data_IF_970688530029
#
_entry.id   IF_970688530029
#
_cell.length_a   1.000
_cell.length_b   1.000
_cell.length_c   1.000
_cell.angle_alpha   90.00
_cell.angle_beta   90.00
_cell.angle_gamma   90.00
#
_symmetry.space_group_name_H-M   'P 1'
#
loop_
_entity.id
_entity.type
_entity.pdbx_description
1 polymer ?
#
# COMPACT_ATOMS: atom_id res chain seq x y z
N UNK A 1 26.64 16.78 -25.80
CA UNK A 1 27.44 16.04 -24.31
C UNK A 1 25.99 16.82 -23.11
N UNK A 2 25.36 15.89 -22.68
CA UNK A 2 24.58 16.20 -21.48
C UNK A 2 25.91 16.57 -20.46
N UNK A 3 25.57 18.12 -19.51
CA UNK A 3 26.62 18.33 -18.93
C UNK A 3 26.18 17.75 -17.53
N UNK A 4 27.33 16.53 -17.25
CA UNK A 4 26.92 15.45 -16.03
C UNK A 4 26.78 16.25 -14.43
N UNK A 5 27.95 17.32 -14.66
CA UNK A 5 27.48 18.08 -13.45
C UNK A 5 25.85 18.85 -12.72
N UNK A 6 25.28 18.66 -13.65
CA UNK A 6 23.68 19.26 -13.68
C UNK A 6 22.90 18.06 -12.78
N UNK A 7 23.84 16.84 -13.13
CA UNK A 7 22.88 15.57 -12.39
C UNK A 7 22.96 15.79 -10.89
N UNK A 8 23.79 16.38 -10.22
CA UNK A 8 24.31 16.41 -8.84
C UNK A 8 23.55 17.20 -8.11
N UNK A 9 22.84 17.20 -7.09
CA UNK A 9 22.49 18.50 -6.24
C UNK A 9 23.62 19.07 -5.83
N UNK A 10 23.22 20.55 -5.49
CA UNK A 10 24.47 21.55 -4.33
C UNK A 10 24.27 20.46 -3.27
N UNK A 11 26.07 20.83 -2.84
CA UNK A 11 26.57 20.18 -1.86
C UNK A 11 26.22 21.20 -0.23
N UNK A 12 24.67 21.36 -0.44
CA UNK A 12 24.12 21.96 0.87
C UNK A 12 23.56 21.64 1.92
N UNK A 13 23.25 21.29 3.12
CA UNK A 13 22.32 20.74 3.80
C UNK A 13 20.86 21.08 3.57
N UNK A 14 20.07 20.23 3.07
CA UNK A 14 18.70 20.70 3.07
C UNK A 14 17.47 20.63 4.56
N UNK A 15 16.60 21.36 4.23
CA UNK A 15 15.61 21.28 5.00
C UNK A 15 14.43 20.13 5.05
N UNK A 16 14.53 19.21 5.93
CA UNK A 16 13.61 17.97 5.42
C UNK A 16 12.19 18.53 5.13
N UNK A 17 11.50 17.78 4.59
CA UNK A 17 10.19 17.88 4.41
C UNK A 17 9.64 16.97 5.34
N UNK A 18 9.20 17.30 6.32
CA UNK A 18 8.14 16.04 7.17
C UNK A 18 6.51 16.28 6.63
N UNK A 19 5.90 15.85 5.43
CA UNK A 19 5.16 15.45 5.17
C UNK A 19 4.66 14.28 5.12
N UNK A 20 3.79 13.36 5.62
CA UNK A 20 3.48 11.94 5.00
C UNK A 20 2.61 11.66 4.11
N UNK A 21 3.22 10.52 3.27
CA UNK A 21 2.45 10.56 1.74
C UNK A 21 2.12 9.08 2.05
N UNK A 22 2.89 8.00 2.31
CA UNK A 22 2.60 6.76 2.44
C UNK A 22 2.43 6.30 3.33
N UNK A 23 1.32 5.48 3.50
CA UNK A 23 0.17 4.85 4.77
C UNK A 23 0.25 3.36 4.57
N UNK A 24 0.17 2.62 5.60
CA UNK A 24 -0.34 1.60 5.47
C UNK A 24 -1.47 1.49 6.72
N UNK A 25 -2.75 0.73 6.31
CA UNK A 25 -3.58 0.32 7.24
C UNK A 25 -3.98 -0.75 7.38
N UNK A 26 -4.08 -1.19 8.67
CA UNK A 26 -4.42 -2.87 8.42
C UNK A 26 -5.44 -2.77 10.03
N UNK A 27 -6.24 -3.99 9.74
CA UNK A 27 -7.28 -4.14 10.72
C UNK A 27 -8.38 -5.16 10.10
N UNK A 28 -9.05 -5.36 11.16
CA UNK A 28 -10.36 -7.00 10.65
C UNK A 28 -11.29 -6.45 9.47
N UNK A 29 -11.88 -7.11 8.74
CA UNK A 29 -12.64 -6.52 8.05
C UNK A 29 -13.64 -5.64 8.42
N UNK A 30 -13.65 -4.80 7.93
CA UNK A 30 -15.43 -3.99 8.03
C UNK A 30 -15.16 -2.82 9.55
N UNK A 31 -13.04 -2.81 9.71
CA UNK A 31 -12.90 -1.65 10.91
C UNK A 31 -12.98 -0.48 10.13
N UNK A 32 -13.69 -0.42 9.01
CA UNK A 32 -13.48 1.23 7.90
C UNK A 32 -12.33 1.58 7.55
N UNK A 33 -11.35 0.28 7.21
CA UNK A 33 -10.03 1.09 6.43
C UNK A 33 -9.97 1.56 5.14
N UNK A 34 -10.98 1.18 4.24
CA UNK A 34 -11.42 1.74 2.81
C UNK A 34 -12.34 3.07 2.83
N UNK A 35 -13.34 2.88 4.03
CA UNK A 35 -13.86 4.26 4.25
C UNK A 35 -12.74 5.23 4.78
N UNK A 36 -11.85 4.99 5.73
CA UNK A 36 -11.26 6.24 5.75
C UNK A 36 -10.68 6.52 4.72
N UNK A 37 -9.91 5.19 3.77
CA UNK A 37 -8.46 5.83 2.57
C UNK A 37 -9.82 6.94 1.73
N UNK A 38 -10.88 6.74 1.57
CA UNK A 38 -12.04 7.24 0.81
C UNK A 38 -12.03 8.64 0.66
N UNK A 39 -12.03 8.91 1.95
CA UNK A 39 -11.35 10.27 2.02
C UNK A 39 -10.07 11.41 2.22
N UNK A 40 -9.24 10.63 1.61
CA UNK A 40 -8.20 11.12 1.17
C UNK A 40 -8.49 12.09 -0.14
N UNK A 41 -7.28 13.05 -0.54
CA UNK A 41 -7.60 13.81 -1.84
C UNK A 41 -7.85 13.26 -3.11
N UNK A 42 -9.10 13.62 -3.70
CA UNK A 42 -8.98 12.62 -5.16
C UNK A 42 -8.67 11.54 -5.43
N UNK A 43 -9.26 10.54 -4.65
CA UNK A 43 -8.62 9.25 -4.43
C UNK A 43 -8.90 8.33 -5.84
N UNK A 44 -8.21 7.24 -6.22
CA UNK A 44 -8.11 6.40 -7.12
C UNK A 44 -7.91 4.94 -6.29
N UNK A 45 -8.50 4.11 -6.21
CA UNK A 45 -9.04 2.72 -5.75
C UNK A 45 -8.46 1.69 -6.76
N UNK A 46 -7.57 1.07 -6.48
CA UNK A 46 -7.15 -0.31 -7.33
C UNK A 46 -7.80 -1.31 -6.43
N UNK A 47 -8.63 -1.95 -6.93
CA UNK A 47 -9.59 -2.99 -5.58
C UNK A 47 -9.48 -4.01 -6.50
N UNK A 48 -9.40 -4.89 -5.31
CA UNK A 48 -9.16 -6.52 -5.58
C UNK A 48 -10.01 -7.48 -5.18
N UNK A 49 -11.14 -7.07 -4.36
CA UNK A 49 -12.06 -7.70 -3.75
C UNK A 49 -13.45 -7.61 -4.52
N UNK A 50 -13.54 -6.63 -5.52
CA UNK A 50 -15.14 -6.72 -6.18
C UNK A 50 -16.18 -5.73 -5.44
N UNK A 51 -15.41 -4.87 -3.91
CA UNK A 51 -16.67 -4.35 -3.47
C UNK A 51 -16.06 -2.62 -4.20
N UNK A 52 -15.74 -2.02 -4.86
CA UNK A 52 -15.55 -1.26 -5.41
C UNK A 52 -16.79 0.02 -5.46
N UNK A 53 -17.80 -0.95 -5.92
CA UNK A 53 -19.26 -0.24 -6.24
C UNK A 53 -20.06 0.36 -5.32
N UNK A 54 -19.62 -0.38 -3.80
CA UNK A 54 -19.77 0.51 -2.62
C UNK A 54 -19.39 1.45 -1.94
N UNK A 55 -18.33 1.95 -3.16
CA UNK A 55 -17.18 3.12 -2.74
C UNK A 55 -17.71 4.56 -3.38
N UNK A 56 -17.37 5.48 -2.79
CA UNK A 56 -17.86 7.02 -3.55
C UNK A 56 -16.48 7.07 -4.12
N UNK A 57 -15.21 6.62 -4.30
CA UNK A 57 -13.68 6.99 -4.88
C UNK A 57 -13.99 5.64 -6.53
N UNK A 58 -13.63 6.67 -7.22
CA UNK A 58 -12.92 5.74 -8.77
C UNK A 58 -12.17 5.15 -8.43
N UNK A 59 -12.29 3.57 -9.31
CA UNK A 59 -12.08 2.37 -8.94
C UNK A 59 -11.82 1.38 -10.20
N UNK A 60 -10.59 0.73 -10.06
CA UNK A 60 -9.80 -0.01 -10.93
C UNK A 60 -10.19 -1.40 -10.66
N UNK A 61 -10.78 -2.12 -10.97
CA UNK A 61 -10.88 -4.04 -10.64
C UNK A 61 -9.15 -4.48 -10.58
N UNK A 62 -8.62 -4.55 -9.90
CA UNK A 62 -7.18 -5.68 -10.39
C UNK A 62 -7.62 -7.03 -10.41
N UNK A 63 -7.33 -7.52 -10.95
CA UNK A 63 -7.34 -9.01 -11.04
C UNK A 63 -6.58 -9.42 -12.23
N UNK A 64 -6.55 -11.25 -11.83
CA UNK A 64 -5.98 -12.06 -13.08
C UNK A 64 -7.21 -12.81 -13.92
N UNK A 65 -6.82 -12.68 -15.27
CA UNK A 65 -8.25 -13.66 -16.14
C UNK A 65 -7.45 -14.15 -17.25
N UNK A 66 -8.14 -15.60 -17.26
CA UNK A 66 -7.60 -16.69 -17.70
C UNK A 66 -8.62 -17.13 -18.82
N UNK A 67 -7.70 -17.81 -20.30
CA UNK A 67 -8.46 -17.58 -21.22
C UNK A 67 -9.00 -19.48 -20.88
N UNK A 68 -9.88 -19.57 -21.82
CA UNK A 68 -10.07 -21.14 -21.63
C UNK A 68 -9.34 -22.24 -21.86
N UNK A 69 -8.29 -22.20 -22.57
CA UNK A 69 -7.05 -22.87 -22.29
C UNK A 69 -6.21 -23.12 -20.93
N UNK A 70 -6.69 -21.98 -20.25
CA UNK A 70 -5.92 -21.93 -18.53
C UNK A 70 -4.77 -20.61 -18.77
N UNK A 71 -4.62 -20.32 -20.31
CA UNK A 71 -3.36 -19.55 -20.48
C UNK A 71 -4.24 -18.07 -19.40
N UNK A 72 -3.22 -17.08 -19.05
CA UNK A 72 -3.25 -16.00 -18.52
C UNK A 72 -3.81 -14.68 -20.09
N UNK A 73 -5.28 -14.16 -19.54
CA UNK A 73 -5.34 -13.65 -20.29
C UNK A 73 -5.04 -11.89 -20.05
N UNK A 74 -5.49 -11.74 -18.76
CA UNK A 74 -4.69 -10.38 -18.16
C UNK A 74 -3.96 -10.18 -16.79
N UNK A 75 -2.74 -9.78 -16.89
CA UNK A 75 -1.77 -10.14 -15.89
C UNK A 75 -2.13 -9.05 -14.60
N UNK A 76 -2.25 -9.20 -13.32
CA UNK A 76 -2.53 -7.93 -12.34
C UNK A 76 -0.96 -7.23 -12.48
N UNK A 77 0.03 -8.20 -12.96
CA UNK A 77 1.69 -7.57 -12.79
C UNK A 77 1.76 -5.92 -14.20
N UNK A 78 1.39 -6.39 -15.23
CA UNK A 78 1.20 -5.71 -16.09
C UNK A 78 0.24 -4.82 -15.99
N UNK A 79 -1.06 -4.91 -15.31
CA UNK A 79 -2.16 -4.27 -15.05
C UNK A 79 -1.61 -3.32 -14.27
N UNK A 80 -1.62 -3.63 -13.36
CA UNK A 80 -0.34 -2.07 -12.19
C UNK A 80 0.56 -1.51 -12.55
N UNK A 81 1.65 -2.23 -13.65
CA UNK A 81 2.48 -1.40 -13.99
C UNK A 81 1.79 -0.17 -15.25
N UNK A 82 0.89 -0.84 -15.77
CA UNK A 82 0.23 0.25 -16.99
C UNK A 82 -0.63 1.05 -16.22
N UNK A 83 -1.31 1.19 -14.72
CA UNK A 83 -1.67 1.89 -13.99
C UNK A 83 -0.82 3.14 -13.60
N UNK A 84 0.31 2.89 -13.27
CA UNK A 84 1.97 3.46 -12.78
C UNK A 84 1.96 4.64 -14.00
N UNK A 85 1.90 3.89 -15.00
CA UNK A 85 2.45 4.72 -16.41
C UNK A 85 1.73 5.91 -16.97
N UNK A 86 0.01 5.27 -16.52
CA UNK A 86 -1.31 6.09 -16.84
C UNK A 86 -1.09 7.41 -16.02
N UNK A 87 -0.72 7.04 -14.60
CA UNK A 87 -0.53 8.08 -13.26
C UNK A 87 0.46 8.91 -13.60
N UNK A 88 1.49 8.17 -14.50
CA UNK A 88 2.26 9.74 -14.40
C UNK A 88 2.69 10.84 -15.74
N UNK A 89 1.01 10.20 -16.37
CA UNK A 89 0.54 11.41 -17.82
C UNK A 89 0.80 12.95 -16.77
N UNK A 90 0.82 13.74 -18.26
CA UNK A 90 -0.05 15.33 -17.66
C UNK A 90 -1.56 15.09 -17.71
N UNK A 91 -1.84 15.83 -16.67
CA UNK A 91 -3.29 16.67 -16.32
C UNK A 91 -4.16 15.17 -15.93
N UNK A 92 -3.08 14.28 -15.24
CA UNK A 92 -4.02 13.26 -14.08
C UNK A 92 -4.15 14.59 -13.24
N UNK A 93 -5.26 14.00 -12.56
CA UNK A 93 -6.16 15.13 -11.53
C UNK A 93 -6.39 13.92 -10.05
N UNK A 94 -6.31 12.70 -10.18
CA UNK A 94 -5.68 11.74 -9.16
C UNK A 94 -4.50 12.30 -7.97
N UNK A 95 -4.91 12.08 -6.71
CA UNK A 95 -3.60 12.82 -5.48
C UNK A 95 -3.82 11.58 -4.57
N UNK A 96 -4.62 10.82 -5.02
CA UNK A 96 -4.27 9.70 -3.84
C UNK A 96 -4.16 7.98 -4.57
N UNK A 97 -3.69 7.04 -4.93
CA UNK A 97 -3.85 5.98 -4.95
C UNK A 97 -4.43 4.77 -3.48
N UNK A 98 -5.36 4.16 -3.29
CA UNK A 98 -5.05 3.33 -2.78
C UNK A 98 -4.82 2.07 -2.97
N UNK A 99 -4.27 0.93 -2.34
CA UNK A 99 -4.54 -0.33 -2.87
C UNK A 99 -5.27 -1.17 -2.21
N UNK A 100 -6.05 -1.89 -2.41
CA UNK A 100 -7.08 -2.29 -1.27
C UNK A 100 -7.52 -3.68 -1.94
N UNK A 101 -7.04 -4.68 -1.21
CA UNK A 101 -5.98 -4.98 -0.33
C UNK A 101 -4.52 -5.64 -1.03
N UNK A 102 -3.50 -5.18 -0.57
CA UNK A 102 -2.36 -5.52 -0.92
C UNK A 102 -2.00 -7.04 -0.89
N UNK A 103 -2.64 -7.79 -0.15
CA UNK A 103 -2.77 -9.45 0.48
C UNK A 103 -3.02 -9.49 -0.59
N UNK A 104 -4.26 -9.21 -1.42
CA UNK A 104 -4.59 -10.05 -2.59
C UNK A 104 -3.56 -9.96 -3.67
N UNK A 105 -3.24 -8.95 -3.54
CA UNK A 105 -2.17 -8.50 -4.93
C UNK A 105 -0.81 -9.39 -4.83
N UNK A 106 -0.74 -9.68 -3.80
CA UNK A 106 0.56 -10.67 -3.54
C UNK A 106 0.25 -11.91 -4.22
N UNK A 107 -1.22 -12.37 -3.94
CA UNK A 107 -1.63 -13.46 -3.97
C UNK A 107 -1.57 -13.79 -5.72
N UNK A 108 -2.20 -12.72 -6.16
CA UNK A 108 -2.35 -12.32 -7.80
C UNK A 108 -0.90 -12.72 -8.34
N UNK A 109 0.37 -11.80 -7.75
CA UNK A 109 1.35 -12.03 -8.72
C UNK A 109 1.82 -13.45 -8.47
N UNK A 110 1.76 -13.90 -7.31
CA UNK A 110 1.86 -15.42 -7.39
C UNK A 110 1.49 -16.51 -8.41
N UNK A 111 -0.06 -15.88 -8.28
CA UNK A 111 -0.77 -17.48 -9.76
C UNK A 111 0.24 -16.80 -10.41
N UNK A 112 0.44 -15.29 -11.01
CA UNK A 112 0.45 -15.13 -12.45
C UNK A 112 1.96 -15.55 -13.26
N UNK A 113 3.06 -15.29 -11.42
CA UNK A 113 4.38 -15.93 -11.69
C UNK A 113 4.10 -17.59 -12.18
N UNK A 114 3.28 -18.36 -11.12
CA UNK A 114 3.11 -19.80 -11.41
C UNK A 114 2.88 -19.94 -12.54
N UNK A 115 1.52 -19.21 -13.50
CA UNK A 115 1.29 -19.43 -14.65
C UNK A 115 2.00 -19.53 -15.57
N UNK A 116 2.40 -18.28 -15.99
CA UNK A 116 4.10 -18.18 -16.61
C UNK A 116 4.96 -18.97 -16.56
N UNK A 117 5.56 -19.86 -15.78
CA UNK A 117 6.22 -20.73 -15.59
C UNK A 117 5.81 -22.08 -15.90
N UNK A 118 4.07 -22.27 -15.75
CA UNK A 118 3.84 -23.70 -15.52
C UNK A 118 3.65 -24.38 -14.44
N UNK A 119 4.06 -23.69 -13.52
CA UNK A 119 4.21 -24.30 -12.40
C UNK A 119 2.86 -24.43 -11.09
N UNK A 120 3.12 -25.56 -10.31
CA UNK A 120 2.08 -25.01 -9.49
C UNK A 120 1.92 -24.20 -8.03
N UNK A 121 3.13 -24.36 -7.94
CA UNK A 121 3.22 -23.18 -6.87
C UNK A 121 4.91 -22.78 -7.02
N UNK A 122 5.39 -21.52 -6.25
CA UNK A 122 6.20 -20.72 -6.72
C UNK A 122 7.79 -21.47 -5.85
N UNK A 123 7.66 -22.45 -5.18
CA UNK A 123 8.63 -23.53 -4.75
C UNK A 123 8.64 -24.34 -5.82
N UNK A 124 7.83 -24.95 -7.27
CA UNK A 124 8.15 -25.49 -8.28
C UNK A 124 9.10 -24.79 -9.05
N UNK A 125 9.51 -23.37 -9.08
CA UNK A 125 10.34 -22.64 -9.67
C UNK A 125 11.75 -23.18 -9.10
N UNK A 126 12.45 -23.43 -10.16
CA UNK A 126 13.98 -23.92 -9.94
C UNK A 126 14.45 -22.67 -9.44
N UNK A 127 15.75 -22.90 -8.64
CA UNK A 127 16.57 -22.33 -7.83
C UNK A 127 16.22 -21.02 -6.94
N UNK A 128 14.86 -21.24 -6.48
CA UNK A 128 13.87 -20.17 -5.90
C UNK A 128 13.60 -18.71 -6.10
N UNK A 129 13.94 -18.87 -7.85
CA UNK A 129 13.59 -17.57 -8.90
C UNK A 129 11.68 -17.31 -8.76
N UNK A 130 11.14 -18.37 -8.45
CA UNK A 130 9.57 -17.84 -7.85
C UNK A 130 9.58 -16.65 -7.22
N UNK A 131 10.32 -17.26 -5.78
CA UNK A 131 10.17 -16.35 -4.95
C UNK A 131 10.98 -14.63 -4.90
N UNK A 132 11.93 -15.03 -6.04
CA UNK A 132 12.79 -13.81 -5.92
C UNK A 132 11.84 -13.09 -6.88
N UNK A 133 10.98 -13.19 -8.33
CA UNK A 133 10.19 -12.66 -9.11
C UNK A 133 8.85 -11.85 -8.43
N UNK A 134 8.24 -12.48 -7.66
CA UNK A 134 7.31 -12.39 -6.40
C UNK A 134 7.56 -11.29 -5.87
N UNK A 135 8.91 -11.27 -5.01
CA UNK A 135 9.87 -10.02 -3.99
C UNK A 135 10.13 -9.01 -5.09
N UNK A 136 10.69 -9.25 -6.15
CA UNK A 136 11.04 -8.11 -7.26
C UNK A 136 10.04 -7.06 -7.83
N UNK A 137 8.89 -8.00 -7.70
CA UNK A 137 7.89 -7.44 -8.38
C UNK A 137 7.15 -6.58 -7.69
N UNK A 138 6.94 -6.71 -6.09
CA UNK A 138 6.06 -6.49 -5.53
C UNK A 138 6.92 -5.33 -4.88
N UNK A 139 8.14 -5.26 -4.72
CA UNK A 139 9.08 -4.03 -4.73
C UNK A 139 8.98 -3.29 -5.41
N UNK A 140 9.26 -3.38 -7.12
CA UNK A 140 9.03 -2.62 -8.11
C UNK A 140 7.24 -1.72 -8.11
N UNK A 141 6.98 -2.37 -7.97
CA UNK A 141 5.20 -1.83 -7.85
C UNK A 141 5.06 -0.47 -6.32
N UNK A 142 5.99 -1.06 -5.40
CA UNK A 142 6.17 -0.03 -3.85
C UNK A 142 6.52 1.04 -4.63
N UNK A 143 8.07 1.47 -5.36
CA UNK A 143 8.82 1.69 -5.66
C UNK A 143 7.80 2.92 -6.60
N UNK A 144 7.37 2.48 -7.36
CA UNK A 144 6.81 2.81 -8.99
C UNK A 144 6.14 3.94 -7.93
N UNK A 145 4.46 3.26 -7.25
CA UNK A 145 3.98 4.02 -6.40
C UNK A 145 4.39 5.01 -5.65
N UNK A 146 5.21 4.77 -4.80
CA UNK A 146 5.88 5.80 -3.86
C UNK A 146 6.78 6.74 -4.65
N UNK A 147 7.13 6.72 -5.98
CA UNK A 147 7.52 7.85 -7.07
C UNK A 147 6.49 8.77 -7.84
N UNK A 148 5.29 8.82 -7.65
CA UNK A 148 4.28 9.14 -8.05
C UNK A 148 4.33 10.44 -7.02
N UNK A 149 3.96 11.52 -7.09
CA UNK A 149 3.59 12.85 -6.71
C UNK A 149 2.38 12.87 -6.05
N UNK A 150 2.18 11.68 -5.18
CA UNK A 150 0.58 11.37 -4.67
C UNK A 150 0.41 11.14 -3.62
N UNK A 151 0.25 10.94 -2.36
CA UNK A 151 -0.68 9.87 -1.49
C UNK A 151 -0.60 8.55 -1.94
N UNK A 152 0.08 7.51 -0.96
CA UNK A 152 -0.02 6.38 -1.24
C UNK A 152 -0.96 5.80 0.24
N UNK A 153 -1.94 4.83 0.02
CA UNK A 153 -2.21 4.14 1.08
C UNK A 153 -2.67 2.49 0.82
N UNK A 154 -1.82 1.81 1.50
CA UNK A 154 -1.61 0.40 1.17
C UNK A 154 -2.70 -0.12 2.37
N UNK A 155 -3.79 -1.48 2.06
CA UNK A 155 -4.70 -1.68 2.85
C UNK A 155 -4.28 -3.52 2.90
N UNK A 156 -4.46 -3.25 4.49
CA UNK A 156 -3.99 -5.08 4.42
C UNK A 156 -5.12 -5.61 5.79
N UNK A 157 -5.58 -6.24 5.51
CA UNK A 157 -6.33 -7.58 6.94
C UNK A 157 -5.22 -7.24 7.97
N UNK A 158 -5.86 -8.21 9.14
CA UNK A 158 -4.92 -8.58 9.89
C UNK A 158 -5.22 -10.18 10.17
N UNK A 159 -4.27 -10.67 11.41
CA UNK A 159 -4.57 -11.91 11.79
C UNK A 159 -4.41 -11.96 13.31
N UNK A 160 -5.13 -12.89 13.93
CA UNK A 160 -5.11 -13.07 15.41
C UNK A 160 -3.88 -13.86 15.89
N UNK A 161 -2.43 -13.36 16.77
CA UNK A 161 -1.40 -13.99 16.45
C UNK A 161 -1.60 -14.68 18.42
N UNK A 162 -2.17 -15.54 18.64
CA UNK A 162 -1.85 -15.64 20.29
C UNK A 162 -0.53 -16.56 20.40
N UNK A 163 0.45 -16.26 21.68
CA UNK A 163 1.15 -16.66 22.55
C UNK A 163 0.40 -17.70 22.71
N UNK A 164 1.35 -18.91 22.79
CA UNK A 164 0.99 -20.30 23.16
C UNK A 164 0.97 -20.33 25.07
N UNK A 165 2.15 -18.97 25.12
CA UNK A 165 2.85 -19.29 26.63
C UNK A 165 2.41 -18.11 28.10
N UNK A 166 1.59 -17.37 26.80
CA UNK A 166 1.49 -16.20 27.34
C UNK A 166 -0.17 -16.20 27.41
N UNK A 167 -0.74 -16.90 26.83
CA UNK A 167 -2.14 -16.21 25.89
C UNK A 167 -2.65 -14.67 25.75
N UNK A 168 -1.31 -14.35 25.70
CA UNK A 168 -2.01 -12.79 24.64
C UNK A 168 -2.04 -13.21 23.33
N UNK A 169 -3.32 -12.33 23.36
CA UNK A 169 -3.72 -12.22 21.47
C UNK A 169 -3.10 -11.01 21.13
N UNK A 170 -2.04 -10.49 19.92
CA UNK A 170 -1.31 -9.86 19.35
C UNK A 170 -2.24 -9.76 17.74
N UNK A 171 -2.69 -8.56 17.49
CA UNK A 171 -3.38 -8.63 16.21
C UNK A 171 -2.33 -7.22 14.99
N UNK A 172 -1.99 -8.45 14.17
CA UNK A 172 -0.69 -8.09 12.90
C UNK A 172 -1.43 -8.44 11.54
N UNK A 173 -0.83 -7.31 10.59
CA UNK A 173 -0.83 -7.45 9.26
C UNK A 173 -0.69 -9.38 8.59
N UNK A 174 -1.94 -9.68 7.81
CA UNK A 174 -1.81 -10.44 7.46
C UNK A 174 -0.76 -10.87 6.60
N UNK A 175 -0.45 -9.95 5.86
CA UNK A 175 1.12 -10.27 4.82
C UNK A 175 2.42 -10.80 5.62
N UNK A 176 2.61 -11.65 4.83
CA UNK A 176 3.98 -12.28 5.12
C UNK A 176 4.92 -11.23 5.62
N UNK A 177 5.76 -11.52 6.59
CA UNK A 177 6.75 -10.65 7.42
C UNK A 177 7.82 -10.29 6.30
N UNK A 178 8.21 -10.86 5.11
CA UNK A 178 8.93 -10.22 4.15
C UNK A 178 8.03 -8.79 3.11
N UNK A 179 6.91 -9.41 2.76
CA UNK A 179 5.97 -8.30 2.05
C UNK A 179 5.97 -7.26 3.09
N UNK A 180 5.02 -7.39 4.13
CA UNK A 180 5.11 -6.67 4.96
C UNK A 180 6.02 -5.36 5.15
N UNK A 181 7.62 -6.37 5.46
CA UNK A 181 8.79 -5.18 5.55
C UNK A 181 9.16 -4.54 4.05
N UNK A 182 8.41 -5.04 2.80
CA UNK A 182 8.92 -4.54 1.73
C UNK A 182 7.63 -3.11 1.73
N UNK A 183 6.63 -3.41 1.83
CA UNK A 183 5.41 -2.33 1.87
C UNK A 183 5.95 -1.24 2.99
N UNK A 184 6.03 -1.54 4.30
CA UNK A 184 5.82 -0.55 5.03
C UNK A 184 7.19 -0.17 5.61
N UNK A 185 8.62 -0.82 5.00
CA UNK A 185 9.56 0.26 5.32
C UNK A 185 9.62 1.08 4.32
N UNK A 186 8.81 1.34 3.34
CA UNK A 186 8.53 2.48 2.27
C UNK A 186 7.05 3.25 2.47
N UNK A 187 6.73 2.87 3.64
CA UNK A 187 5.78 3.99 4.45
C UNK A 187 5.80 5.04 5.30
N UNK A 188 5.59 5.95 5.54
CA UNK A 188 5.41 6.78 6.77
C UNK A 188 4.55 6.57 7.73
N UNK A 189 3.87 5.67 7.64
CA UNK A 189 2.69 5.76 9.26
C UNK A 189 2.21 4.00 8.73
N UNK A 190 2.52 3.69 9.90
CA UNK A 190 1.59 2.18 10.10
C UNK A 190 0.47 2.52 11.16
N UNK A 191 -0.99 2.30 10.87
CA UNK A 191 -1.87 2.74 11.57
C UNK A 191 -2.86 1.24 11.50
N UNK A 192 -2.94 1.10 12.51
CA UNK A 192 -4.22 -0.44 12.84
C UNK A 192 -5.55 0.08 13.38
N UNK A 193 -6.65 -0.30 12.32
CA UNK A 193 -7.62 -0.02 12.67
C UNK A 193 -8.69 -1.37 13.76
N UNK A 194 -9.36 -0.70 14.47
CA UNK A 194 -10.06 -1.66 14.84
C UNK A 194 -11.93 -0.97 15.32
N UNK A 195 -12.51 -1.93 15.81
CA UNK A 195 -13.81 -2.08 15.94
C UNK A 195 -14.07 -2.33 17.14
N UNK A 196 -14.72 -1.54 18.26
CA UNK A 196 -15.17 -2.21 19.48
C UNK A 196 -16.74 -1.20 19.66
N UNK A 197 -17.47 -2.12 19.39
CA UNK A 197 -19.01 -2.29 19.01
C UNK A 197 -19.35 -1.33 18.30
N UNK A 198 -19.80 0.33 18.44
CA UNK A 198 -19.72 1.02 17.41
C UNK A 198 -18.94 2.56 16.86
N UNK A 199 -17.70 2.14 17.84
CA UNK A 199 -16.84 2.50 17.74
C UNK A 199 -15.66 2.15 17.04
N UNK A 200 -14.44 3.32 16.33
CA UNK A 200 -13.88 2.93 15.12
C UNK A 200 -12.51 3.58 15.32
N UNK A 201 -11.46 2.86 16.38
CA UNK A 201 -10.77 3.30 16.67
C UNK A 201 -9.34 3.15 15.97
N UNK A 202 -8.40 4.35 15.45
CA UNK A 202 -7.41 4.28 15.04
C UNK A 202 -6.26 4.98 15.57
N UNK A 203 -5.18 3.74 15.76
CA UNK A 203 -3.47 3.91 16.39
C UNK A 203 -2.40 3.63 15.46
N UNK A 204 -1.42 4.64 15.71
CA UNK A 204 -0.30 4.79 14.41
C UNK A 204 0.40 3.92 15.52
N UNK A 205 0.83 2.56 14.83
CA UNK A 205 1.90 1.90 15.63
C UNK A 205 3.43 1.83 15.41
N UNK A 206 3.60 2.71 13.92
CA UNK A 206 4.95 3.24 13.82
C UNK A 206 4.73 4.27 12.90
N UNK A 207 5.77 5.07 13.00
CA UNK A 207 5.99 6.21 12.41
C UNK A 207 7.41 6.54 11.76
N UNK A 208 7.55 6.82 10.41
CA UNK A 208 9.33 7.50 10.20
C UNK A 208 9.43 8.66 10.87
N UNK A 209 8.94 9.59 11.41
CA UNK A 209 8.90 10.89 12.01
C UNK A 209 8.45 11.36 13.03
N UNK A 210 8.57 12.41 13.67
CA UNK A 210 7.79 13.37 14.43
C UNK A 210 7.30 14.42 13.69
N UNK A 211 5.88 13.93 13.57
CA UNK A 211 5.13 14.46 12.43
C UNK A 211 4.31 15.75 13.65
N UNK A 212 4.47 16.91 12.81
CA UNK A 212 3.61 18.02 13.58
C UNK A 212 2.36 18.34 12.50
N UNK A 213 1.31 19.00 13.29
CA UNK A 213 -0.14 19.14 12.76
C UNK A 213 0.41 20.55 11.31
N UNK A 214 1.40 21.49 11.95
CA UNK A 214 2.08 22.44 10.65
C UNK A 214 2.61 22.17 9.99
N UNK A 215 3.20 21.13 9.54
CA UNK A 215 3.91 20.53 8.54
C UNK A 215 2.83 19.98 7.20
N UNK A 216 1.26 19.85 7.75
CA UNK A 216 0.22 18.97 6.82
C UNK A 216 -0.40 20.29 6.17
N UNK A 217 0.31 20.10 4.55
CA UNK A 217 -0.61 21.62 3.97
C UNK A 217 -2.00 21.19 3.14
N UNK A 218 -2.57 19.63 3.37
CA UNK A 218 -3.94 19.36 3.06
C UNK A 218 -4.84 19.18 4.07
N UNK A 219 -5.58 20.08 4.28
CA UNK A 219 -6.70 20.26 5.30
C UNK A 219 -7.57 18.75 5.66
N UNK A 220 -8.10 18.50 4.47
CA UNK A 220 -8.12 17.43 4.68
C UNK A 220 -7.99 16.23 5.27
N UNK A 221 -6.28 15.65 4.86
CA UNK A 221 -5.04 15.62 5.28
C UNK A 221 -5.15 15.35 6.79
N UNK A 222 -4.89 16.66 7.27
CA UNK A 222 -4.55 16.88 8.25
C UNK A 222 -6.27 15.96 9.30
N UNK A 223 -6.92 16.61 8.91
CA UNK A 223 -7.88 16.26 9.51
C UNK A 223 -8.22 14.68 9.62
N UNK A 224 -8.12 14.06 8.65
CA UNK A 224 -7.89 12.49 8.63
C UNK A 224 -6.86 12.24 9.48
N UNK A 225 -5.36 12.29 9.18
CA UNK A 225 -4.46 12.08 10.57
C UNK A 225 -4.72 12.18 11.74
N UNK A 226 -5.56 13.58 12.03
CA UNK A 226 -5.54 13.97 13.18
C UNK A 226 -6.77 12.98 13.73
N UNK A 227 -7.69 12.20 13.38
CA UNK A 227 -8.42 11.42 14.09
C UNK A 227 -7.86 9.98 14.27
N UNK A 228 -6.10 10.10 13.70
CA UNK A 228 -5.28 8.63 14.22
C UNK A 228 -4.70 9.03 15.82
N UNK A 229 -5.05 8.24 16.65
CA UNK A 229 -4.11 8.18 17.64
C UNK A 229 -2.54 7.91 18.01
N UNK A 230 -1.45 9.05 18.45
CA UNK A 230 0.01 8.71 18.18
C UNK A 230 0.34 9.13 16.42
N UNK A 231 -0.63 9.77 15.84
CA UNK A 231 0.34 10.27 14.52
C UNK A 231 0.40 11.56 14.77
N UNK A 232 0.73 12.72 15.44
CA UNK A 232 1.56 14.03 15.91
C UNK A 232 1.75 13.79 17.54
N UNK A 233 2.75 14.37 17.43
CA UNK A 233 3.54 14.59 18.70
C UNK A 233 2.86 15.59 19.51
N UNK A 234 2.42 15.27 21.04
CA UNK A 234 1.91 16.34 21.64
C UNK A 234 3.02 17.40 21.52
N UNK A 235 2.63 18.61 21.31
CA UNK A 235 3.13 19.85 21.36
C UNK A 235 3.03 20.22 22.98
N UNK A 236 3.95 20.18 23.78
CA UNK A 236 3.93 20.51 24.96
C UNK A 236 4.25 22.37 25.19
#
# INVERSE_FOLDING_TARGET
MENLQSILPEDKPQTPVLEPHNFFLYGAPMAGKSYFASFFPHPLSLNTDGNAEQGTAPAIQIRNTFNRDGSLNQNSIYQLSSIVVALQQPGVTYRTVIVDVIDDICTMFEQAICKQYKALSLADIPYGKGYQLLNTSLQQLVLDLKALPMDVVFISRELDKTDEKTGRTDYVPSLKTKYYDIVTGNCDAVIHFTKIGNEYLRQVTQKRANYKKADIKNPAVLKLLSSCTGMFTNEK
#
